data_IF_055117111421
#
_entry.id   IF_055117111421
#
_cell.length_a   1.000
_cell.length_b   1.000
_cell.length_c   1.000
_cell.angle_alpha   90.00
_cell.angle_beta   90.00
_cell.angle_gamma   90.00
#
_symmetry.space_group_name_H-M   'P 1'
#
loop_
_entity.id
_entity.type
_entity.pdbx_description
1 polymer ?
#
# COMPACT_ATOMS: atom_id res chain seq x y z
N UNK A 1 -24.15 61.41 -24.27
CA UNK A 1 -23.47 61.51 -22.49
C UNK A 1 -21.94 60.98 -22.38
N UNK A 2 -21.20 62.48 -23.39
CA UNK A 2 -20.15 62.17 -22.77
C UNK A 2 -19.41 63.75 -23.34
N UNK A 3 -20.26 64.64 -23.49
CA UNK A 3 -19.57 65.64 -23.21
C UNK A 3 -19.05 66.64 -22.04
N UNK A 4 -19.80 66.14 -20.79
CA UNK A 4 -18.97 66.79 -19.59
C UNK A 4 -18.18 65.83 -19.36
N UNK A 5 -17.59 64.90 -19.88
CA UNK A 5 -16.44 63.68 -19.71
C UNK A 5 -15.42 64.71 -20.78
N UNK A 6 -15.72 65.08 -21.60
CA UNK A 6 -14.67 65.68 -22.57
C UNK A 6 -14.57 67.06 -21.57
N UNK A 7 -15.15 67.99 -21.40
CA UNK A 7 -15.31 69.19 -20.98
C UNK A 7 -14.27 68.44 -19.09
N UNK A 8 -14.57 67.77 -18.58
CA UNK A 8 -13.71 67.36 -17.73
C UNK A 8 -12.17 67.21 -17.55
N UNK A 9 -12.09 66.25 -19.21
CA UNK A 9 -10.44 66.23 -19.70
C UNK A 9 -10.04 67.52 -20.82
N UNK A 10 -10.91 68.50 -20.38
CA UNK A 10 -10.11 69.86 -21.26
C UNK A 10 -9.82 70.73 -20.01
N UNK A 11 -10.77 70.30 -18.66
CA UNK A 11 -10.32 71.12 -17.28
C UNK A 11 -9.16 70.54 -16.93
N UNK A 12 -8.96 69.12 -17.08
CA UNK A 12 -7.88 68.21 -15.88
C UNK A 12 -6.59 68.87 -17.23
N UNK A 13 -6.59 69.04 -18.35
CA UNK A 13 -5.60 68.68 -19.61
C UNK A 13 -5.08 70.73 -18.84
N UNK A 14 -5.71 71.65 -19.37
CA UNK A 14 -5.72 73.09 -18.50
C UNK A 14 -4.99 73.14 -17.05
N UNK A 15 -5.55 72.68 -16.02
CA UNK A 15 -5.28 72.62 -14.93
C UNK A 15 -3.44 71.82 -14.67
N UNK A 16 -3.35 70.95 -15.38
CA UNK A 16 -1.90 70.22 -15.97
C UNK A 16 -0.90 71.33 -16.43
N UNK A 17 -1.40 71.93 -17.60
CA UNK A 17 -0.78 72.76 -18.06
C UNK A 17 -0.16 74.18 -17.42
N UNK A 18 -1.16 74.44 -15.93
CA UNK A 18 -1.01 75.34 -15.24
C UNK A 18 0.33 74.73 -14.55
N UNK A 19 1.04 75.43 -14.62
CA UNK A 19 2.89 75.73 -14.32
C UNK A 19 2.46 75.99 -13.01
N UNK A 20 2.89 75.12 -11.63
CA UNK A 20 2.35 75.74 -10.48
C UNK A 20 3.80 76.12 -10.32
N UNK A 21 4.38 77.65 -10.15
CA UNK A 21 5.14 78.73 -9.53
C UNK A 21 6.17 78.09 -8.67
N UNK A 22 5.59 77.23 -7.84
CA UNK A 22 6.20 76.61 -6.87
C UNK A 22 6.26 75.26 -6.82
N UNK A 23 7.16 74.37 -7.27
CA UNK A 23 6.85 72.91 -6.96
C UNK A 23 7.70 72.66 -5.34
N UNK A 24 6.95 72.06 -4.39
CA UNK A 24 7.88 71.57 -3.13
C UNK A 24 9.15 70.04 -4.06
N UNK A 25 10.06 70.14 -2.96
CA UNK A 25 11.07 69.19 -3.59
C UNK A 25 10.51 68.31 -2.20
N UNK A 26 11.29 66.97 -3.39
CA UNK A 26 10.73 65.80 -2.40
C UNK A 26 11.00 65.48 -0.49
N UNK A 27 12.31 66.83 -0.51
CA UNK A 27 12.60 67.18 0.91
C UNK A 27 11.32 67.73 1.93
N UNK A 28 11.32 68.80 1.13
CA UNK A 28 9.97 69.78 1.63
C UNK A 28 8.79 68.94 1.57
N UNK A 29 8.71 68.13 0.58
CA UNK A 29 7.27 67.10 1.03
C UNK A 29 7.18 66.49 2.11
N UNK A 30 8.76 65.43 2.27
CA UNK A 30 8.52 65.03 3.39
C UNK A 30 8.53 65.39 4.77
N UNK A 31 9.20 66.75 4.70
CA UNK A 31 9.44 67.43 6.28
C UNK A 31 8.04 67.81 6.49
N UNK A 32 7.04 68.33 5.27
CA UNK A 32 5.81 69.13 5.39
C UNK A 32 4.74 67.69 6.33
N UNK A 33 4.57 66.22 5.45
CA UNK A 33 4.09 65.22 6.01
C UNK A 33 4.47 65.16 7.63
N UNK A 34 5.90 65.39 7.90
CA UNK A 34 6.26 65.03 9.26
C UNK A 34 6.26 66.36 10.48
N UNK A 35 5.58 67.68 9.82
CA UNK A 35 5.24 68.38 10.16
C UNK A 35 3.62 68.51 10.57
N UNK A 36 2.45 67.81 9.74
CA UNK A 36 1.13 67.68 9.92
C UNK A 36 0.77 66.62 11.05
N UNK A 37 1.70 65.53 10.84
CA UNK A 37 1.58 64.20 12.12
C UNK A 37 2.02 65.48 13.18
N UNK A 38 3.10 65.89 13.19
CA UNK A 38 3.58 66.63 14.54
C UNK A 38 2.62 67.43 15.26
N UNK A 39 1.01 67.88 14.53
CA UNK A 39 0.34 69.05 14.61
C UNK A 39 -1.05 68.23 14.84
N UNK A 40 -0.83 67.13 14.60
CA UNK A 40 -2.22 66.15 14.57
C UNK A 40 -2.97 66.58 13.76
N UNK A 41 -2.60 67.01 12.52
CA UNK A 41 -3.53 67.17 11.44
C UNK A 41 -3.78 65.51 10.77
N UNK A 42 -2.77 65.36 10.50
CA UNK A 42 -3.07 63.18 10.04
C UNK A 42 -2.52 62.67 11.67
N UNK A 43 -3.54 62.26 12.05
CA UNK A 43 -3.69 61.70 13.50
C UNK A 43 -4.19 60.26 13.32
N UNK A 44 -3.63 59.69 12.13
CA UNK A 44 -2.90 57.95 11.66
C UNK A 44 -2.07 57.72 11.53
N UNK A 45 -1.52 56.30 11.53
CA UNK A 45 -0.50 55.88 11.56
C UNK A 45 -0.24 55.93 9.85
N UNK A 46 1.00 56.51 9.12
CA UNK A 46 1.71 56.79 7.51
C UNK A 46 2.61 55.85 7.66
N UNK A 47 2.34 54.52 6.66
CA UNK A 47 3.86 53.71 6.29
C UNK A 47 4.17 54.28 5.05
N UNK A 48 5.46 54.10 5.08
CA UNK A 48 6.61 54.70 3.72
C UNK A 48 7.09 53.14 3.39
N UNK A 49 7.09 53.62 1.53
CA UNK A 49 7.54 52.29 1.07
C UNK A 49 9.00 51.77 1.44
N UNK A 50 9.81 51.04 0.79
CA UNK A 50 11.57 51.20 1.13
C UNK A 50 12.25 51.93 0.68
N UNK A 51 11.51 52.33 -0.85
CA UNK A 51 12.13 53.72 -1.15
C UNK A 51 11.92 54.68 -0.49
N UNK A 52 11.18 55.31 0.43
CA UNK A 52 10.89 56.71 1.25
C UNK A 52 10.15 57.42 0.40
N UNK A 53 9.39 57.38 -1.09
CA UNK A 53 8.89 58.05 -2.08
C UNK A 53 7.86 58.06 -1.79
N UNK A 54 7.33 56.75 -1.19
CA UNK A 54 5.27 56.97 -1.19
C UNK A 54 5.04 56.62 0.40
N UNK A 55 3.93 57.17 0.15
CA UNK A 55 2.92 56.42 1.76
C UNK A 55 1.77 56.18 1.51
N UNK A 56 1.44 55.22 2.32
CA UNK A 56 0.65 54.23 2.41
C UNK A 56 0.12 54.03 3.93
N UNK A 57 -1.30 54.01 3.69
CA UNK A 57 -1.89 54.01 4.93
C UNK A 57 -2.18 52.23 4.95
N UNK A 58 -2.52 52.04 6.85
CA UNK A 58 -2.43 50.56 6.93
C UNK A 58 -3.94 49.99 6.21
N UNK A 59 -4.80 51.32 6.14
CA UNK A 59 -5.82 50.47 5.22
C UNK A 59 -6.08 50.23 4.05
N UNK A 60 -5.20 51.30 2.90
CA UNK A 60 -4.95 51.01 1.91
C UNK A 60 -3.84 49.33 1.77
N UNK A 61 -3.18 49.75 2.96
CA UNK A 61 -2.00 48.05 3.04
C UNK A 61 -3.29 46.68 2.82
N UNK A 62 -4.01 46.65 3.84
CA UNK A 62 -5.04 46.10 3.78
C UNK A 62 -5.40 45.51 2.51
N UNK A 63 -6.17 47.05 1.80
CA UNK A 63 -6.96 46.15 0.55
C UNK A 63 -6.14 46.01 -0.38
N UNK A 64 -4.64 46.14 -0.49
CA UNK A 64 -3.95 45.54 -1.60
C UNK A 64 -3.47 44.27 -1.13
N UNK A 65 -3.28 44.08 0.07
CA UNK A 65 -2.79 42.40 0.78
C UNK A 65 -4.28 41.83 0.08
N UNK A 66 -5.51 42.10 0.27
CA UNK A 66 -6.72 41.17 -0.32
C UNK A 66 -6.88 41.05 -1.54
N UNK A 67 -6.75 42.29 -2.22
CA UNK A 67 -6.01 42.28 -3.96
C UNK A 67 -5.65 40.94 -4.10
N UNK A 68 -4.47 40.94 -3.70
CA UNK A 68 -3.34 39.93 -4.41
C UNK A 68 -3.80 38.36 -3.76
N UNK A 69 -4.12 38.62 -2.52
CA UNK A 69 -4.86 36.85 -1.83
C UNK A 69 -6.17 36.49 -2.73
N UNK A 70 -6.97 37.43 -3.60
CA UNK A 70 -8.25 37.39 -4.02
C UNK A 70 -7.74 36.46 -5.33
N UNK A 71 -6.48 37.33 -6.06
CA UNK A 71 -6.07 36.99 -7.53
C UNK A 71 -5.05 35.39 -7.60
N UNK A 72 -4.04 35.18 -6.54
CA UNK A 72 -3.50 34.22 -6.18
C UNK A 72 -3.73 33.07 -5.51
N UNK A 73 -4.43 33.55 -4.71
CA UNK A 73 -5.01 32.11 -3.89
C UNK A 73 -4.36 31.84 -2.61
N UNK A 74 -2.89 31.34 -2.93
CA UNK A 74 -1.78 31.37 -2.00
C UNK A 74 -0.77 32.58 -2.18
N UNK A 75 -0.24 33.45 -1.23
CA UNK A 75 0.83 34.39 -1.35
C UNK A 75 1.71 34.25 -0.21
N UNK A 76 2.86 34.50 -0.28
CA UNK A 76 4.24 34.63 0.48
C UNK A 76 3.91 35.80 0.67
N UNK A 77 4.39 36.34 2.49
CA UNK A 77 4.61 37.51 2.96
C UNK A 77 5.77 38.60 2.40
N UNK A 78 6.51 37.51 2.37
CA UNK A 78 7.84 38.11 1.64
C UNK A 78 7.47 38.98 -0.13
N UNK A 79 6.80 37.51 -0.22
CA UNK A 79 6.68 38.32 -1.96
C UNK A 79 6.05 39.30 -1.79
N UNK A 80 4.81 39.26 -0.90
CA UNK A 80 3.95 40.57 -0.84
C UNK A 80 4.60 41.81 -0.25
N UNK A 81 5.37 41.44 0.34
CA UNK A 81 6.32 42.81 0.71
C UNK A 81 7.24 43.59 -0.28
N UNK A 82 7.48 42.55 -1.07
CA UNK A 82 8.04 42.71 -2.52
C UNK A 82 7.28 43.98 -3.38
N UNK A 83 6.08 43.18 -3.56
CA UNK A 83 5.26 43.37 -4.48
C UNK A 83 4.57 44.71 -4.24
N UNK A 84 4.06 45.01 -3.00
CA UNK A 84 3.57 46.16 -2.11
C UNK A 84 4.58 47.19 -1.93
N UNK A 85 5.98 47.26 -1.79
CA UNK A 85 7.04 47.62 -2.07
C UNK A 85 7.24 48.40 -0.31
N UNK A 86 6.74 47.93 0.87
CA UNK A 86 6.71 47.95 2.57
C UNK A 86 7.48 46.86 3.12
N UNK A 87 8.06 47.13 3.82
CA UNK A 87 8.91 46.37 4.81
C UNK A 87 7.58 45.25 5.50
N UNK A 88 8.59 44.19 5.35
CA UNK A 88 8.05 43.09 6.00
C UNK A 88 7.29 43.43 7.21
N UNK A 89 7.81 43.84 8.22
CA UNK A 89 7.01 43.90 9.51
C UNK A 89 5.61 44.37 8.91
N UNK A 90 5.55 45.12 9.04
CA UNK A 90 4.17 45.97 9.04
C UNK A 90 3.42 45.00 7.44
N UNK A 91 3.89 44.68 6.77
CA UNK A 91 3.12 43.46 5.96
C UNK A 91 2.49 41.84 7.32
N UNK A 92 3.52 41.80 7.70
CA UNK A 92 3.18 40.39 8.98
C UNK A 92 1.90 40.95 9.92
N UNK A 93 2.19 42.13 10.30
CA UNK A 93 1.45 42.88 10.97
C UNK A 93 -0.06 42.79 10.68
N UNK A 94 -0.11 43.25 9.52
CA UNK A 94 -1.15 43.43 8.72
C UNK A 94 -2.11 42.45 8.42
N UNK A 95 -0.89 41.24 8.02
CA UNK A 95 -1.61 40.38 7.41
C UNK A 95 -2.29 39.63 8.72
N UNK A 96 -1.45 39.66 9.82
CA UNK A 96 -2.33 38.51 10.99
C UNK A 96 -3.73 39.67 11.35
N UNK A 97 -3.82 40.57 11.32
CA UNK A 97 -5.43 41.26 11.55
C UNK A 97 -6.43 40.82 10.09
N UNK A 98 -5.82 40.90 9.10
CA UNK A 98 -6.39 40.43 7.93
C UNK A 98 -7.35 38.98 7.97
N UNK A 99 -6.01 38.32 8.75
CA UNK A 99 -6.52 36.80 9.43
C UNK A 99 -7.26 36.36 10.27
N UNK A 100 -7.28 37.27 11.00
CA UNK A 100 -7.71 37.21 12.19
C UNK A 100 -9.81 37.92 11.94
N UNK A 101 -9.70 38.69 10.87
CA UNK A 101 -10.85 39.14 10.13
C UNK A 101 -11.90 38.47 9.44
N UNK A 102 -10.85 37.32 8.44
CA UNK A 102 -11.48 36.35 7.57
C UNK A 102 -11.11 35.09 8.06
N UNK A 103 -12.04 34.11 8.09
CA UNK A 103 -12.29 33.05 8.89
C UNK A 103 -11.99 32.10 7.36
N UNK A 104 -11.57 32.70 6.53
CA UNK A 104 -11.62 31.75 5.25
C UNK A 104 -10.30 31.46 4.67
N UNK A 105 -9.32 32.79 5.36
CA UNK A 105 -8.03 32.47 5.16
C UNK A 105 -7.04 31.81 6.21
N UNK A 106 -5.88 31.35 5.98
CA UNK A 106 -4.89 30.67 6.86
C UNK A 106 -3.72 30.89 6.77
N UNK A 107 -3.12 31.40 8.03
CA UNK A 107 -1.92 31.87 8.05
C UNK A 107 -0.56 30.88 8.41
N UNK A 108 0.17 29.97 7.61
CA UNK A 108 1.08 29.02 7.32
C UNK A 108 2.12 29.07 6.80
N UNK A 109 3.15 29.64 8.05
CA UNK A 109 4.91 29.52 7.68
C UNK A 109 5.21 30.45 6.94
N UNK A 110 4.08 31.89 7.11
CA UNK A 110 4.52 33.37 6.50
C UNK A 110 3.84 33.70 4.94
N UNK A 111 2.98 32.19 5.12
CA UNK A 111 2.18 32.30 3.83
C UNK A 111 0.44 32.53 4.29
N UNK A 112 0.25 33.31 3.06
CA UNK A 112 -1.56 33.11 3.50
C UNK A 112 -1.79 31.86 2.46
N UNK A 113 -3.10 31.70 2.76
CA UNK A 113 -3.62 30.49 1.68
C UNK A 113 -5.22 30.71 2.41
N UNK A 114 -5.84 30.94 0.70
CA UNK A 114 -7.49 31.09 0.98
C UNK A 114 -8.43 29.69 1.03
N UNK A 115 -9.60 29.71 1.64
CA UNK A 115 -10.13 28.42 1.24
C UNK A 115 -10.96 28.15 -0.09
N UNK A 116 -10.71 29.03 -1.02
CA UNK A 116 -10.89 28.70 -2.77
C UNK A 116 -9.35 28.04 -3.00
N UNK A 117 -8.92 28.99 -2.82
CA UNK A 117 -7.20 27.65 -3.05
C UNK A 117 -7.41 26.21 -2.85
N UNK A 118 -7.32 26.03 -1.28
CA UNK A 118 -7.91 24.81 -1.15
C UNK A 118 -8.97 23.85 -1.58
N UNK A 119 -9.98 24.56 -2.55
CA UNK A 119 -10.73 23.70 -3.23
C UNK A 119 -10.48 23.38 -4.37
N UNK A 120 -9.72 24.49 -4.92
CA UNK A 120 -9.36 23.88 -6.76
C UNK A 120 -7.89 23.19 -6.24
N UNK A 121 -7.18 22.79 -5.30
CA UNK A 121 -6.18 22.03 -4.75
C UNK A 121 -7.00 20.72 -4.28
N UNK A 122 -7.95 20.62 -3.50
CA UNK A 122 -8.86 19.51 -3.67
C UNK A 122 -9.34 18.43 -4.85
N UNK A 123 -10.02 19.46 -5.70
CA UNK A 123 -9.98 19.37 -6.89
C UNK A 123 -9.07 18.26 -7.91
N UNK A 124 -8.46 18.93 -8.18
CA UNK A 124 -6.84 18.38 -8.55
C UNK A 124 -6.52 16.94 -7.83
N UNK A 125 -6.42 17.08 -6.19
CA UNK A 125 -6.16 15.87 -5.92
C UNK A 125 -7.22 14.98 -6.01
N UNK A 126 -8.38 15.12 -5.96
CA UNK A 126 -9.33 13.81 -6.28
C UNK A 126 -9.05 13.58 -7.62
N UNK A 127 -8.60 14.18 -8.91
CA UNK A 127 -8.39 14.23 -10.43
C UNK A 127 -7.55 12.94 -10.03
N UNK A 128 -6.31 13.41 -9.61
CA UNK A 128 -5.35 11.98 -9.43
C UNK A 128 -5.76 10.99 -8.69
N UNK A 129 -6.26 11.04 -7.50
CA UNK A 129 -6.90 10.48 -6.80
C UNK A 129 -7.64 8.80 -7.29
N UNK A 130 -8.28 9.74 -8.61
CA UNK A 130 -9.16 9.11 -9.47
C UNK A 130 -8.65 8.00 -10.50
N UNK A 131 -7.24 8.98 -10.75
CA UNK A 131 -6.01 8.34 -11.92
C UNK A 131 -5.71 6.99 -11.11
N UNK A 132 -4.84 7.55 -9.55
CA UNK A 132 -3.95 6.53 -9.19
C UNK A 132 -4.66 5.49 -8.38
N UNK A 133 -6.04 5.53 -7.98
CA UNK A 133 -6.75 4.77 -6.89
C UNK A 133 -6.45 4.81 -5.32
N UNK A 134 -5.05 5.45 -5.46
CA UNK A 134 -4.64 5.67 -3.92
C UNK A 134 -3.44 6.95 -4.12
N UNK A 135 -3.02 7.09 -3.13
CA UNK A 135 -2.34 8.38 -2.76
C UNK A 135 -1.77 8.28 -1.73
N UNK A 136 -0.20 8.53 -0.99
CA UNK A 136 -0.02 8.84 0.19
C UNK A 136 0.28 10.51 0.41
N UNK A 137 -0.23 10.57 1.82
CA UNK A 137 -0.20 11.81 1.88
C UNK A 137 0.76 12.74 2.25
N UNK A 138 2.43 11.90 2.99
CA UNK A 138 3.49 12.17 2.15
C UNK A 138 3.76 12.91 1.35
N UNK A 139 3.30 12.60 0.03
CA UNK A 139 3.55 12.45 -0.96
C UNK A 139 2.83 14.12 -1.62
N UNK A 140 1.46 14.20 -0.75
CA UNK A 140 0.74 15.68 -1.21
C UNK A 140 1.48 16.49 -0.31
N UNK A 141 2.10 16.49 0.36
CA UNK A 141 2.46 17.63 1.53
C UNK A 141 4.00 17.68 1.11
N UNK A 142 4.77 16.85 0.28
CA UNK A 142 5.74 17.04 -0.45
C UNK A 142 5.34 17.95 -1.38
N UNK A 143 4.65 17.78 -2.26
CA UNK A 143 4.74 18.55 -3.28
C UNK A 143 3.70 19.73 -2.91
N UNK A 144 2.61 19.95 -1.68
CA UNK A 144 1.79 20.74 -1.72
C UNK A 144 3.88 21.74 -0.79
N UNK A 145 4.25 21.83 -0.55
CA UNK A 145 5.44 21.98 0.60
C UNK A 145 5.03 22.46 1.75
N UNK A 146 3.84 21.63 2.61
CA UNK A 146 2.96 21.37 3.36
C UNK A 146 3.49 20.62 4.15
N UNK A 147 2.89 20.76 5.94
CA UNK A 147 3.09 19.34 6.84
C UNK A 147 1.98 18.57 6.34
N UNK A 148 2.27 17.22 6.74
CA UNK A 148 0.94 16.08 6.62
C UNK A 148 -0.25 16.74 7.24
N UNK A 149 0.35 16.80 8.90
CA UNK A 149 -1.11 17.20 9.30
C UNK A 149 -2.15 18.43 8.96
N UNK A 150 -1.26 19.56 8.25
CA UNK A 150 -2.24 20.65 7.48
C UNK A 150 -2.84 19.67 6.52
N UNK A 151 -2.29 19.09 5.82
CA UNK A 151 -2.65 18.38 4.63
C UNK A 151 -3.98 17.61 4.91
N UNK A 152 -4.19 16.74 6.46
CA UNK A 152 -5.39 16.17 6.97
C UNK A 152 -6.45 16.91 7.04
N UNK A 153 -5.71 18.10 7.91
CA UNK A 153 -6.78 19.36 8.36
C UNK A 153 -7.24 19.77 7.27
N UNK A 154 -6.87 19.97 6.21
CA UNK A 154 -7.62 20.87 5.20
C UNK A 154 -8.81 19.83 4.22
N UNK A 155 -8.00 18.81 4.39
CA UNK A 155 -8.86 17.53 3.46
C UNK A 155 -9.85 17.17 4.02
N UNK A 156 -9.71 16.54 5.05
CA UNK A 156 -10.81 16.42 5.66
C UNK A 156 -12.16 16.89 5.87
N UNK A 157 -12.80 18.12 5.63
CA UNK A 157 -14.21 18.63 5.48
C UNK A 157 -14.34 18.50 3.77
N UNK A 158 -13.48 18.21 2.94
CA UNK A 158 -13.57 17.97 1.60
C UNK A 158 -14.17 16.64 1.26
N UNK A 159 -13.69 15.68 1.79
CA UNK A 159 -13.70 14.09 2.47
C UNK A 159 -15.46 14.17 1.86
N UNK A 160 -15.39 13.18 0.57
CA UNK A 160 -16.87 13.15 0.41
C UNK A 160 -17.72 14.05 -0.52
N UNK A 161 -17.21 15.29 -0.45
CA UNK A 161 -18.16 16.11 -0.94
C UNK A 161 -17.20 16.59 -2.43
N UNK A 162 -15.88 17.32 -2.41
CA UNK A 162 -15.10 17.54 -3.18
C UNK A 162 -14.48 15.90 -3.67
N UNK A 163 -13.37 15.48 -3.20
CA UNK A 163 -12.61 14.63 -2.79
C UNK A 163 -13.42 12.92 -2.64
N UNK A 164 -13.57 12.58 -3.59
CA UNK A 164 -14.71 10.87 -3.68
C UNK A 164 -13.42 10.03 -3.02
N UNK A 165 -12.99 10.32 -1.80
CA UNK A 165 -12.03 9.11 -1.35
C UNK A 165 -11.98 9.05 0.63
N UNK A 166 -11.62 7.74 0.89
CA UNK A 166 -11.36 8.04 2.19
C UNK A 166 -9.83 7.81 2.73
N UNK A 167 -9.61 8.80 4.04
CA UNK A 167 -8.57 8.69 4.11
C UNK A 167 -8.25 7.84 5.71
N UNK A 168 -7.14 7.33 5.08
CA UNK A 168 -6.94 6.16 7.25
C UNK A 168 -5.78 6.00 6.38
N UNK A 169 -5.15 5.74 7.72
CA UNK A 169 -3.40 5.42 8.05
C UNK A 169 -3.13 6.41 7.37
N UNK A 170 -2.82 7.60 7.05
CA UNK A 170 -1.68 7.77 5.89
C UNK A 170 -1.98 7.91 4.51
N UNK A 171 -3.01 7.70 4.35
CA UNK A 171 -3.28 7.00 2.86
C UNK A 171 -4.93 7.44 2.77
N UNK A 172 -4.84 8.28 1.58
CA UNK A 172 -6.06 8.45 0.59
C UNK A 172 -6.75 7.01 -0.55
N UNK A 173 -7.54 7.11 -0.70
CA UNK A 173 -7.55 5.58 -1.42
C UNK A 173 -9.17 5.92 -2.05
N UNK A 174 -9.77 5.56 -3.51
CA UNK A 174 -10.90 5.25 -3.38
C UNK A 174 -11.70 4.18 -3.11
N UNK A 175 -13.05 4.59 -3.10
CA UNK A 175 -13.78 3.01 -2.61
C UNK A 175 -13.65 1.99 -3.72
N UNK A 176 -13.18 2.16 -4.84
CA UNK A 176 -13.28 1.33 -5.86
C UNK A 176 -12.23 0.62 -5.82
N UNK A 177 -10.79 1.27 -5.29
CA UNK A 177 -9.80 0.37 -4.86
C UNK A 177 -9.95 -0.69 -4.19
N UNK A 178 -10.42 -0.26 -3.25
CA UNK A 178 -10.71 -1.24 -1.80
C UNK A 178 -11.66 -2.33 -2.39
N UNK A 179 -12.73 -2.08 -2.97
CA UNK A 179 -13.67 -3.06 -3.70
C UNK A 179 -13.05 -3.97 -4.48
N UNK A 180 -12.06 -3.69 -5.59
CA UNK A 180 -10.76 -4.08 -6.57
C UNK A 180 -10.15 -5.27 -5.76
N UNK A 181 -9.37 -4.70 -4.36
CA UNK A 181 -8.22 -5.50 -3.72
C UNK A 181 -8.86 -6.57 -3.09
N UNK A 182 -10.28 -6.18 -2.40
CA UNK A 182 -11.50 -7.12 -1.94
C UNK A 182 -11.76 -7.99 -2.81
N UNK A 183 -11.73 -7.78 -4.14
CA UNK A 183 -12.10 -9.17 -4.62
C UNK A 183 -11.03 -10.02 -5.02
N UNK A 184 -10.04 -9.55 -5.75
CA UNK A 184 -8.69 -9.97 -5.77
C UNK A 184 -8.74 -10.87 -4.46
N UNK A 185 -8.75 -9.99 -3.15
CA UNK A 185 -7.90 -11.12 -2.03
C UNK A 185 -9.46 -11.91 -1.76
N UNK A 186 -10.63 -11.80 -2.00
CA UNK A 186 -11.56 -13.24 -2.10
C UNK A 186 -11.36 -13.77 -2.99
N UNK A 187 -10.70 -13.70 -4.71
CA UNK A 187 -10.80 -14.44 -5.43
C UNK A 187 -9.42 -15.20 -5.08
N UNK A 188 -8.07 -14.81 -4.40
CA UNK A 188 -7.50 -15.59 -4.24
C UNK A 188 -7.57 -16.62 -3.17
N UNK A 189 -8.13 -16.22 -1.87
CA UNK A 189 -8.48 -17.09 -0.89
C UNK A 189 -9.68 -18.62 -1.33
N UNK A 190 -10.22 -18.03 -2.55
CA UNK A 190 -10.89 -18.87 -2.79
C UNK A 190 -9.85 -20.25 -3.88
N UNK A 191 -9.34 -19.43 -4.36
CA UNK A 191 -8.59 -20.59 -5.54
C UNK A 191 -7.92 -21.30 -4.46
N UNK A 192 -7.46 -21.17 -3.36
CA UNK A 192 -6.37 -21.99 -2.23
C UNK A 192 -7.12 -23.14 -2.19
N UNK A 193 -8.42 -23.15 -2.02
CA UNK A 193 -9.48 -24.12 -1.59
C UNK A 193 -9.67 -25.32 -2.58
N UNK A 194 -9.24 -25.14 -3.63
CA UNK A 194 -10.10 -25.58 -4.97
C UNK A 194 -8.54 -26.54 -5.64
N UNK A 195 -9.14 -27.63 -5.65
CA UNK A 195 -8.17 -29.02 -6.00
C UNK A 195 -7.40 -28.48 -7.28
N UNK A 196 -5.70 -28.73 -7.13
CA UNK A 196 -5.06 -27.57 -8.46
C UNK A 196 -4.41 -29.03 -8.98
N UNK A 197 -3.75 -28.49 -10.28
CA UNK A 197 -3.22 -29.67 -10.82
C UNK A 197 -1.68 -28.78 -10.43
N UNK A 198 -0.81 -29.92 -10.20
CA UNK A 198 0.33 -29.58 -9.66
C UNK A 198 0.89 -28.55 -10.92
N UNK A 199 1.16 -28.53 -11.99
CA UNK A 199 1.26 -28.03 -12.80
C UNK A 199 1.29 -26.19 -13.07
N UNK A 200 0.13 -26.15 -12.33
CA UNK A 200 -0.46 -24.37 -12.56
C UNK A 200 -0.27 -23.99 -10.84
N UNK A 201 0.68 -24.84 -9.66
CA UNK A 201 0.89 -24.57 -8.60
C UNK A 201 1.62 -23.39 -8.37
N UNK A 202 2.91 -23.44 -9.29
CA UNK A 202 3.76 -22.08 -9.33
C UNK A 202 3.23 -21.16 -9.95
N UNK A 203 2.43 -21.23 -10.83
CA UNK A 203 1.27 -19.90 -11.63
C UNK A 203 0.65 -19.27 -10.37
N UNK A 204 0.02 -20.13 -9.87
CA UNK A 204 -1.28 -19.67 -8.75
C UNK A 204 -0.29 -19.26 -7.71
N UNK A 205 1.26 -19.92 -7.47
CA UNK A 205 1.40 -19.00 -5.92
C UNK A 205 2.55 -17.57 -6.41
N UNK A 206 3.23 -17.43 -7.63
CA UNK A 206 3.03 -16.30 -8.53
C UNK A 206 2.24 -15.07 -8.23
N UNK A 207 0.92 -15.53 -9.00
CA UNK A 207 -0.32 -14.81 -9.03
C UNK A 207 -0.39 -14.26 -7.38
N UNK A 208 -0.71 -14.81 -6.59
CA UNK A 208 -0.70 -14.95 -5.20
C UNK A 208 0.03 -13.78 -4.39
N UNK A 209 1.58 -14.08 -4.69
CA UNK A 209 2.21 -13.28 -4.34
C UNK A 209 2.33 -11.74 -4.83
N UNK A 210 2.17 -11.73 -6.34
CA UNK A 210 1.96 -10.72 -6.95
C UNK A 210 1.22 -9.49 -6.55
N UNK A 211 -0.53 -10.26 -6.24
CA UNK A 211 -1.95 -9.71 -5.49
C UNK A 211 -1.46 -9.05 -4.46
N UNK A 212 -0.75 -10.39 -3.26
CA UNK A 212 -0.05 -9.88 -1.94
C UNK A 212 0.69 -8.02 -2.19
N UNK A 213 1.74 -8.02 -2.63
CA UNK A 213 1.78 -6.66 -3.04
C UNK A 213 1.25 -5.72 -3.27
N UNK A 214 0.64 -5.95 -4.32
CA UNK A 214 -0.84 -4.73 -4.74
C UNK A 214 -1.48 -4.35 -3.38
N UNK A 215 -1.77 -5.42 -2.43
CA UNK A 215 -2.59 -5.35 -1.40
C UNK A 215 -2.23 -4.78 -0.09
N UNK A 216 -0.44 -5.14 -0.61
CA UNK A 216 0.16 -4.88 1.45
C UNK A 216 -0.20 -5.49 2.23
N UNK A 217 -0.01 -6.99 1.65
CA UNK A 217 -0.24 -7.73 2.79
C UNK A 217 1.31 -8.82 2.20
N UNK A 218 2.10 -8.94 3.21
CA UNK A 218 3.34 -10.13 3.32
C UNK A 218 2.71 -11.76 3.21
N UNK A 219 2.75 -12.23 2.41
CA UNK A 219 2.61 -13.62 2.16
C UNK A 219 3.86 -14.27 3.11
N UNK A 220 3.82 -14.26 4.43
CA UNK A 220 5.10 -15.07 4.77
C UNK A 220 5.35 -16.43 4.87
N UNK A 221 6.31 -16.87 4.28
CA UNK A 221 6.61 -18.55 3.82
C UNK A 221 6.45 -19.27 5.21
N UNK A 222 6.24 -20.37 5.02
CA UNK A 222 6.00 -20.86 6.55
C UNK A 222 7.30 -20.98 7.47
N UNK A 223 7.03 -20.80 8.93
CA UNK A 223 8.13 -20.97 9.70
C UNK A 223 8.56 -22.28 9.84
N UNK A 224 10.09 -21.99 9.47
CA UNK A 224 11.11 -23.35 9.44
C UNK A 224 10.70 -24.11 11.11
N UNK A 225 10.71 -23.19 11.91
CA UNK A 225 10.67 -24.40 13.63
C UNK A 225 9.17 -24.90 12.85
N UNK A 226 7.96 -24.05 12.93
CA UNK A 226 6.48 -24.72 12.99
C UNK A 226 6.64 -25.68 11.77
N UNK A 227 7.21 -25.87 10.49
CA UNK A 227 7.36 -26.87 10.02
C UNK A 227 8.03 -28.30 10.46
N UNK A 228 9.00 -27.72 11.00
CA UNK A 228 9.43 -29.06 11.77
C UNK A 228 9.09 -29.71 12.90
N UNK A 229 8.73 -28.71 13.67
CA UNK A 229 7.28 -29.20 14.62
C UNK A 229 6.21 -29.98 13.92
N UNK A 230 5.58 -29.98 12.95
CA UNK A 230 4.40 -30.64 12.07
C UNK A 230 5.21 -31.98 11.60
N UNK A 231 6.47 -31.53 11.18
CA UNK A 231 6.98 -33.03 10.53
C UNK A 231 7.59 -33.84 11.60
N UNK A 232 7.92 -33.41 12.49
CA UNK A 232 8.10 -34.15 14.05
C UNK A 232 7.02 -34.76 14.72
N UNK A 233 5.35 -34.17 14.82
CA UNK A 233 4.36 -34.54 15.29
C UNK A 233 3.99 -35.86 14.27
N UNK A 234 4.02 -35.28 13.13
CA UNK A 234 3.68 -36.49 11.85
C UNK A 234 4.36 -37.48 11.29
N UNK A 235 5.81 -37.38 11.53
CA UNK A 235 6.57 -38.53 12.05
C UNK A 235 6.51 -39.49 13.00
N UNK A 236 6.04 -39.26 14.15
CA UNK A 236 5.67 -39.49 15.11
C UNK A 236 4.46 -40.44 15.23
N UNK A 237 3.33 -39.74 14.64
CA UNK A 237 1.84 -40.68 14.15
C UNK A 237 2.44 -42.10 13.01
N UNK A 238 2.67 -41.22 12.31
CA UNK A 238 3.25 -42.68 11.42
C UNK A 238 4.00 -43.67 11.85
N UNK A 239 4.78 -43.36 12.96
CA UNK A 239 5.25 -44.42 13.29
C UNK A 239 4.74 -45.22 14.21
N UNK A 240 3.64 -44.52 15.07
CA UNK A 240 2.98 -45.78 15.53
C UNK A 240 1.92 -46.24 14.74
N UNK A 241 1.42 -45.80 13.54
CA UNK A 241 0.54 -46.17 12.16
C UNK A 241 1.83 -47.73 12.05
N UNK A 242 2.42 -47.26 11.63
CA UNK A 242 3.42 -48.31 10.71
C UNK A 242 3.37 -49.65 11.58
N UNK A 243 4.04 -49.17 13.54
CA UNK A 243 4.20 -50.42 14.67
C UNK A 243 2.69 -51.36 14.70
N UNK A 244 1.46 -50.84 14.64
CA UNK A 244 -0.13 -51.04 14.47
C UNK A 244 -0.19 -51.67 13.50
N UNK A 245 0.04 -51.42 12.44
CA UNK A 245 -0.30 -51.69 11.12
C UNK A 245 -0.54 -53.15 11.27
N UNK A 246 -1.16 -54.14 10.74
CA UNK A 246 -1.37 -55.52 10.26
C UNK A 246 -1.86 -56.14 9.30
N UNK A 247 -2.54 -55.17 8.02
CA UNK A 247 -2.60 -55.25 6.84
C UNK A 247 -1.46 -55.30 5.88
N UNK A 248 -0.90 -55.92 4.81
CA UNK A 248 0.55 -55.67 4.12
C UNK A 248 -0.04 -54.59 3.14
N UNK A 249 -1.10 -53.98 2.66
CA UNK A 249 -1.42 -53.39 1.35
C UNK A 249 -1.61 -52.03 1.80
N UNK A 250 -1.79 -51.55 3.24
CA UNK A 250 -1.56 -50.43 3.32
C UNK A 250 -0.68 -50.23 4.31
N UNK A 251 0.14 -51.07 4.60
CA UNK A 251 1.57 -51.04 5.40
C UNK A 251 2.51 -50.04 4.48
N UNK A 252 2.22 -50.66 3.39
CA UNK A 252 3.14 -49.81 1.84
C UNK A 252 3.25 -48.71 2.31
N UNK A 253 2.44 -47.53 1.43
CA UNK A 253 2.40 -46.05 1.34
C UNK A 253 2.85 -45.46 2.71
N UNK A 254 2.36 -45.90 4.12
CA UNK A 254 3.15 -45.31 5.41
C UNK A 254 4.62 -45.65 5.47
N UNK A 255 4.82 -46.88 5.38
CA UNK A 255 6.56 -47.22 5.51
C UNK A 255 6.80 -46.00 3.87
N UNK A 256 6.80 -45.84 2.78
CA UNK A 256 6.96 -45.19 1.91
C UNK A 256 7.08 -43.63 2.52
N UNK A 257 6.14 -43.41 2.91
CA UNK A 257 6.08 -41.55 3.35
C UNK A 257 7.07 -41.73 4.73
N UNK A 258 7.11 -42.50 5.55
CA UNK A 258 8.27 -42.25 6.71
C UNK A 258 9.71 -42.31 5.80
N UNK A 259 9.73 -43.03 4.67
CA UNK A 259 10.92 -42.99 4.26
C UNK A 259 11.49 -41.49 3.68
N UNK A 260 10.06 -40.94 3.11
CA UNK A 260 10.28 -39.65 2.77
C UNK A 260 10.95 -38.49 3.92
N UNK A 261 9.60 -38.93 4.53
CA UNK A 261 10.31 -37.76 5.64
C UNK A 261 11.65 -37.82 6.32
N UNK A 262 12.16 -39.54 6.38
CA UNK A 262 13.76 -39.33 6.74
C UNK A 262 14.89 -38.95 5.85
N UNK A 263 14.63 -39.21 4.66
CA UNK A 263 15.55 -39.06 3.25
C UNK A 263 15.53 -37.42 3.55
N UNK A 264 14.51 -37.06 2.84
CA UNK A 264 13.75 -35.71 2.60
C UNK A 264 13.28 -34.52 3.33
N UNK A 265 12.98 -34.71 4.54
CA UNK A 265 12.45 -33.94 5.68
C UNK A 265 11.41 -33.06 4.79
N UNK A 266 10.67 -34.09 4.23
CA UNK A 266 9.11 -33.35 3.66
C UNK A 266 8.19 -34.64 3.53
N UNK A 267 7.15 -33.82 4.65
CA UNK A 267 5.81 -34.85 4.22
C UNK A 267 5.40 -35.28 3.04
N UNK A 268 4.90 -36.43 2.43
CA UNK A 268 4.67 -37.27 1.50
C UNK A 268 3.21 -38.16 1.25
N UNK A 269 2.14 -38.24 1.36
CA UNK A 269 0.93 -38.62 0.76
C UNK A 269 0.75 -38.81 -0.39
N UNK A 270 1.14 -40.47 -0.86
CA UNK A 270 0.64 -40.70 -1.95
C UNK A 270 -0.31 -41.72 -2.24
N UNK A 271 -1.16 -41.57 -3.41
CA UNK A 271 -1.81 -43.02 -3.58
C UNK A 271 -1.31 -43.76 -4.01
N UNK A 272 -2.07 -44.96 -4.00
CA UNK A 272 -1.07 -46.07 -4.58
C UNK A 272 -0.47 -46.47 -6.25
N UNK A 273 -1.15 -45.59 -7.03
CA UNK A 273 -0.73 -45.58 -8.15
C UNK A 273 0.61 -44.71 -8.14
N UNK A 274 0.81 -43.71 -7.54
CA UNK A 274 1.89 -43.04 -7.46
C UNK A 274 3.48 -43.23 -6.55
N UNK A 275 2.53 -44.88 -5.95
CA UNK A 275 3.91 -45.11 -4.77
C UNK A 275 5.20 -45.75 -5.77
N UNK A 276 4.90 -46.25 -7.15
CA UNK A 276 6.19 -46.63 -7.70
C UNK A 276 7.26 -45.12 -8.19
N UNK A 277 6.32 -44.30 -8.74
CA UNK A 277 6.95 -43.19 -8.99
C UNK A 277 7.92 -42.43 -7.47
N UNK A 278 7.17 -42.64 -6.39
CA UNK A 278 7.82 -42.06 -5.20
C UNK A 278 9.36 -43.28 -5.00
N UNK A 279 8.91 -44.77 -4.55
CA UNK A 279 10.17 -45.62 -4.77
C UNK A 279 11.24 -45.13 -5.92
N UNK A 280 11.19 -44.72 -7.40
CA UNK A 280 12.03 -44.86 -7.81
C UNK A 280 12.51 -43.47 -7.56
N UNK A 281 12.17 -42.56 -7.10
CA UNK A 281 12.97 -41.16 -6.35
C UNK A 281 13.62 -41.67 -5.49
N UNK A 282 13.59 -42.28 -4.54
CA UNK A 282 14.39 -42.84 -3.30
C UNK A 282 15.69 -43.77 -3.44
N UNK A 283 16.06 -44.32 -5.03
CA UNK A 283 17.26 -44.99 -5.52
C UNK A 283 18.39 -44.23 -5.20
N UNK A 284 18.79 -42.89 -5.47
CA UNK A 284 19.27 -42.50 -5.47
C UNK A 284 20.53 -42.09 -3.70
N UNK A 285 19.53 -42.48 -3.08
CA UNK A 285 19.58 -42.52 -1.53
C UNK A 285 19.14 -42.88 -0.21
N UNK A 286 18.90 -44.46 -0.94
CA UNK A 286 18.92 -45.73 -0.05
C UNK A 286 20.17 -46.84 -0.48
N UNK A 287 20.06 -47.68 0.48
CA UNK A 287 21.19 -48.65 -0.09
C UNK A 287 20.55 -49.42 -0.96
N UNK A 288 21.27 -49.93 -2.05
CA UNK A 288 20.43 -50.72 -2.88
C UNK A 288 20.26 -52.03 -2.04
N UNK A 289 20.50 -52.46 -0.93
CA UNK A 289 19.73 -53.69 -0.37
C UNK A 289 18.61 -53.36 0.39
N UNK A 290 18.21 -52.19 0.32
CA UNK A 290 16.95 -51.65 1.17
C UNK A 290 15.96 -51.27 0.13
N UNK A 291 16.73 -51.01 -1.15
CA UNK A 291 15.80 -50.81 -2.43
C UNK A 291 15.46 -51.88 -2.67
N UNK A 292 16.06 -52.77 -2.92
CA UNK A 292 15.61 -54.15 -3.48
C UNK A 292 14.20 -54.89 -2.69
N UNK A 293 14.05 -55.10 -1.16
CA UNK A 293 13.65 -54.95 -0.51
C UNK A 293 12.35 -54.18 -0.88
N UNK A 294 12.34 -53.30 -0.97
CA UNK A 294 10.77 -52.30 -1.32
C UNK A 294 10.59 -52.47 -2.60
N UNK A 295 11.28 -52.36 -3.71
CA UNK A 295 10.63 -52.94 -5.29
C UNK A 295 10.15 -54.49 -4.98
N UNK A 296 10.79 -55.70 -4.61
CA UNK A 296 10.32 -56.87 -3.92
C UNK A 296 8.55 -57.15 -3.53
N UNK A 297 8.72 -55.83 -2.66
CA UNK A 297 7.44 -55.69 -1.61
C UNK A 297 6.18 -54.89 -2.67
N UNK A 298 7.20 -53.57 -3.31
CA UNK A 298 6.18 -53.16 -4.39
C UNK A 298 5.41 -53.98 -5.48
N UNK A 299 5.97 -54.97 -6.08
CA UNK A 299 5.60 -55.76 -6.81
C UNK A 299 4.68 -57.14 -6.60
N UNK A 300 5.18 -57.47 -5.51
CA UNK A 300 4.03 -58.29 -4.94
C UNK A 300 2.58 -57.52 -4.29
N UNK A 301 3.03 -56.51 -4.07
CA UNK A 301 1.51 -55.51 -3.58
C UNK A 301 0.90 -55.47 -5.12
N UNK A 302 1.42 -55.01 -5.83
CA UNK A 302 0.93 -54.83 -7.20
C UNK A 302 0.50 -55.89 -8.15
N UNK A 303 1.22 -57.60 -7.63
CA UNK A 303 0.65 -58.46 -7.86
C UNK A 303 -0.89 -58.99 -7.14
N UNK A 304 -0.85 -59.03 -5.88
CA UNK A 304 -1.91 -59.27 -4.96
C UNK A 304 -3.06 -58.44 -5.53
N UNK A 305 -3.05 -57.18 -6.01
CA UNK A 305 -3.70 -56.03 -5.82
C UNK A 305 -4.62 -56.73 -7.99
N UNK A 306 -3.48 -56.92 -8.77
CA UNK A 306 -3.77 -57.52 -9.47
C UNK A 306 -4.87 -58.79 -9.85
N UNK A 307 -4.78 -59.93 -8.93
CA UNK A 307 -5.73 -61.01 -8.95
C UNK A 307 -6.80 -60.46 -8.15
N UNK A 308 -6.42 -59.86 -6.85
CA UNK A 308 -8.00 -59.15 -6.50
C UNK A 308 -8.89 -58.75 -7.38
N UNK A 309 -8.55 -57.75 -8.43
CA UNK A 309 -9.52 -57.26 -9.55
C UNK A 309 -9.72 -58.18 -10.22
N UNK A 310 -9.19 -59.56 -10.82
CA UNK A 310 -8.97 -60.46 -11.68
C UNK A 310 -10.36 -61.30 -11.29
N UNK A 311 -10.55 -61.51 -9.80
CA UNK A 311 -11.37 -62.73 -9.49
C UNK A 311 -13.07 -61.87 -8.78
N UNK A 312 -13.07 -61.01 -9.50
CA UNK A 312 -14.84 -60.13 -9.67
C UNK A 312 -15.73 -61.17 -11.20
N UNK A 313 -14.83 -61.56 -11.47
CA UNK A 313 -15.32 -62.77 -12.58
C UNK A 313 -15.61 -64.48 -12.44
N UNK A 314 -15.87 -65.13 -11.79
CA UNK A 314 -17.02 -66.50 -11.68
C UNK A 314 -15.59 -67.59 -11.79
N UNK A 315 -14.37 -67.28 -11.05
CA UNK A 315 -13.91 -68.87 -10.74
C UNK A 315 -13.32 -69.12 -9.36
N UNK A 316 -13.64 -69.37 -8.26
CA UNK A 316 -13.48 -68.81 -7.02
C UNK A 316 -12.35 -70.13 -5.76
N UNK A 317 -12.31 -70.92 -6.28
CA UNK A 317 -11.57 -71.85 -5.56
C UNK A 317 -9.98 -71.72 -5.81
N UNK A 318 -9.17 -71.91 -7.20
CA UNK A 318 -8.05 -71.76 -7.55
C UNK A 318 -7.27 -70.49 -7.43
N UNK A 319 -8.44 -69.43 -7.54
CA UNK A 319 -7.82 -68.08 -7.90
C UNK A 319 -7.79 -67.47 -6.02
N UNK A 320 -8.52 -67.66 -4.78
CA UNK A 320 -8.07 -67.67 -3.40
C UNK A 320 -7.10 -68.36 -3.09
N UNK A 321 -6.83 -69.37 -3.16
CA UNK A 321 -5.24 -70.10 -3.15
C UNK A 321 -4.29 -69.53 -3.08
N UNK A 322 -4.63 -68.50 -4.59
CA UNK A 322 -3.11 -67.32 -5.10
C UNK A 322 -2.97 -65.97 -4.45
N UNK A 323 -4.23 -66.25 -3.97
CA UNK A 323 -4.24 -64.55 -3.47
C UNK A 323 -3.59 -64.89 -1.34
N UNK A 324 -4.71 -65.84 -0.81
CA UNK A 324 -4.03 -66.35 0.58
C UNK A 324 -1.86 -66.72 0.44
N UNK A 325 -1.67 -67.06 -0.77
CA UNK A 325 -0.26 -67.41 -0.73
C UNK A 325 0.50 -65.97 -0.85
N UNK A 326 -0.21 -65.25 -1.06
CA UNK A 326 0.57 -63.81 -1.56
C UNK A 326 0.41 -63.25 -0.65
N UNK A 327 -0.36 -63.34 0.14
CA UNK A 327 -0.74 -62.30 1.57
C UNK A 327 0.15 -63.19 2.93
N UNK A 328 0.30 -64.24 2.98
CA UNK A 328 1.36 -65.35 3.45
C UNK A 328 2.49 -64.41 3.28
N UNK A 329 3.16 -64.57 1.93
CA UNK A 329 4.32 -64.01 1.20
C UNK A 329 4.43 -62.85 1.66
N UNK A 330 3.57 -61.63 1.52
CA UNK A 330 3.85 -60.26 1.90
C UNK A 330 4.13 -60.30 3.39
N UNK A 331 3.24 -60.49 4.32
CA UNK A 331 3.16 -60.77 6.32
C UNK A 331 4.92 -61.30 6.12
N UNK A 332 5.15 -62.37 5.31
CA UNK A 332 6.11 -62.87 5.60
C UNK A 332 7.32 -61.65 5.74
N UNK A 333 7.39 -60.81 4.67
CA UNK A 333 8.03 -59.55 4.20
C UNK A 333 7.60 -58.27 5.53
N UNK A 334 6.78 -58.22 6.01
CA UNK A 334 6.35 -57.03 6.96
C UNK A 334 7.64 -57.12 7.99
N UNK A 335 8.32 -57.57 8.45
CA UNK A 335 9.10 -57.56 9.64
C UNK A 335 10.45 -57.03 9.09
N UNK A 336 10.76 -56.97 7.73
CA UNK A 336 12.45 -57.21 6.70
C UNK A 336 11.74 -55.45 6.51
N UNK A 337 10.18 -54.93 5.94
CA UNK A 337 9.84 -54.10 6.07
C UNK A 337 9.87 -52.90 7.42
N UNK A 338 9.34 -53.19 8.09
CA UNK A 338 9.35 -52.45 9.47
C UNK A 338 10.73 -52.24 9.34
N UNK A 339 11.59 -53.34 9.75
CA UNK A 339 12.91 -53.01 10.24
C UNK A 339 13.85 -51.93 9.38
N UNK A 340 13.58 -51.89 8.01
CA UNK A 340 14.37 -50.24 7.00
C UNK A 340 13.78 -49.15 7.51
N UNK A 341 12.57 -48.96 8.64
CA UNK A 341 12.10 -48.07 8.71
C UNK A 341 12.82 -47.47 10.05
N UNK A 342 12.92 -48.54 11.40
CA UNK A 342 13.19 -48.76 12.50
C UNK A 342 14.66 -48.72 12.91
N UNK A 343 15.61 -49.16 11.47
CA UNK A 343 16.78 -48.96 11.89
C UNK A 343 17.72 -47.09 11.37
N UNK A 344 17.22 -47.08 10.74
CA UNK A 344 17.26 -45.33 10.74
C UNK A 344 17.37 -44.57 11.64
N UNK A 345 16.53 -45.14 12.74
CA UNK A 345 16.41 -44.04 13.77
C UNK A 345 17.82 -43.81 14.77
N UNK A 346 19.29 -44.84 13.97
CA UNK A 346 20.53 -44.91 15.38
C UNK A 346 21.58 -43.55 14.57
N UNK A 347 20.94 -43.07 13.39
CA UNK A 347 21.58 -42.12 12.98
C UNK A 347 21.39 -40.89 12.50
#
# INVERSE_FOLDING_TARGET
MDEELLELQRQFEFAQQAKSSIRLSERNVVELVQKLQELQIIDFDLLHTVSGKEYITPEQLRLEILAEIKKLGRVSLIDLADIIGVDLYHVEKQAQLVVSDDPTLMLVQGEIISHSYWDSVAEEINERLQECSQIALAELAAQLNIGSELVTIVLEPRLGTIVKGKLEGGQLYTPMYVARVGAMVRGAARGVTVPTNLARVEIFMTALRTLAEESGLHVKELDKKLERTILHSYRKELMSQVSVETDPVSLLPKVISLLYIQVHKKALQAPGRAIFVAVARLKDKLDDSAFKILMDYHSATVALLALISATTDDEQDCSSDRILSKRELLESMMPALKGLVLSNLQS
#
